data_IF_225887242609
#
_entry.id   IF_225887242609
#
_cell.length_a   1.000
_cell.length_b   1.000
_cell.length_c   1.000
_cell.angle_alpha   90.00
_cell.angle_beta   90.00
_cell.angle_gamma   90.00
#
_symmetry.space_group_name_H-M   'P 1'
#
loop_
_entity.id
_entity.type
_entity.pdbx_description
1 polymer ?
#
# COMPACT_ATOMS: atom_id res chain seq x y z
N UNK A 1 11.95 -5.61 -5.65
CA UNK A 1 11.16 -5.89 -4.56
C UNK A 1 10.26 -4.45 -4.72
N UNK A 2 8.25 -5.10 -4.49
CA UNK A 2 7.90 -3.90 -4.22
C UNK A 2 8.05 -2.99 -3.62
N UNK A 3 7.72 -1.35 -4.73
CA UNK A 3 8.16 -0.53 -4.03
C UNK A 3 6.57 0.46 -3.80
N UNK A 4 6.44 1.24 -2.78
CA UNK A 4 5.46 2.18 -2.44
C UNK A 4 5.72 3.40 -1.58
N UNK A 5 4.72 4.81 -1.57
CA UNK A 5 4.78 5.55 -1.50
C UNK A 5 3.63 5.72 -0.41
N UNK A 6 4.52 6.05 0.89
CA UNK A 6 3.01 6.39 1.85
C UNK A 6 3.49 7.58 2.88
N UNK A 7 2.41 8.33 3.17
CA UNK A 7 2.90 9.16 3.98
C UNK A 7 3.41 8.97 5.53
N UNK A 8 4.38 9.69 5.42
CA UNK A 8 5.61 9.78 6.82
C UNK A 8 4.55 9.35 8.29
N UNK A 9 4.63 8.17 8.36
CA UNK A 9 3.74 8.17 10.07
C UNK A 9 4.25 9.05 11.14
N UNK A 10 5.66 9.45 11.20
CA UNK A 10 6.57 10.46 12.07
C UNK A 10 6.36 11.57 11.77
N UNK A 11 5.48 12.01 10.80
CA UNK A 11 5.42 13.43 10.29
C UNK A 11 3.62 13.35 10.82
N UNK A 12 3.28 14.67 11.98
CA UNK A 12 2.04 14.35 12.26
C UNK A 12 1.15 15.64 11.59
N UNK A 13 2.11 16.04 10.03
CA UNK A 13 1.09 16.94 9.75
C UNK A 13 1.06 16.39 8.28
N UNK A 14 1.27 15.00 8.14
CA UNK A 14 1.19 14.49 6.79
C UNK A 14 2.05 15.29 5.33
N UNK A 15 2.91 15.96 5.61
CA UNK A 15 3.60 16.60 4.83
C UNK A 15 4.52 15.77 3.77
N UNK A 16 5.21 15.06 4.85
CA UNK A 16 6.22 13.82 4.21
C UNK A 16 6.00 12.73 3.72
N UNK A 17 6.82 12.01 2.78
CA UNK A 17 6.42 11.06 2.26
C UNK A 17 7.81 9.68 2.36
N UNK A 18 7.06 8.62 2.91
CA UNK A 18 8.55 7.81 2.84
C UNK A 18 8.27 6.50 1.93
N UNK A 19 9.40 5.99 1.18
CA UNK A 19 9.46 4.96 -0.03
C UNK A 19 9.76 3.52 1.19
N UNK A 20 8.82 2.68 1.07
CA UNK A 20 8.25 1.53 1.54
C UNK A 20 9.19 0.74 0.63
N UNK A 21 9.89 0.03 0.72
CA UNK A 21 10.03 -1.47 0.21
C UNK A 21 9.88 -2.34 1.10
N UNK A 22 8.49 -3.50 0.49
CA UNK A 22 7.58 -4.15 1.04
C UNK A 22 7.84 -5.75 0.21
N UNK A 23 7.72 -7.14 1.15
CA UNK A 23 7.12 -8.13 0.22
C UNK A 23 6.03 -8.83 0.93
N UNK A 24 5.82 -10.29 -0.02
CA UNK A 24 4.51 -10.81 0.60
C UNK A 24 3.53 -11.05 0.05
N UNK A 25 2.24 -10.84 0.35
CA UNK A 25 0.58 -10.88 -0.26
C UNK A 25 0.01 -9.77 0.35
N UNK A 26 -1.12 -9.29 -0.62
CA UNK A 26 -1.91 -8.07 0.16
C UNK A 26 -2.62 -8.41 1.68
N UNK A 27 -2.59 -9.70 1.99
CA UNK A 27 -2.93 -10.67 3.12
C UNK A 27 -1.74 -10.87 3.86
N UNK A 28 -0.55 -10.73 4.17
CA UNK A 28 0.31 -10.65 4.88
C UNK A 28 1.83 -9.99 3.94
N UNK A 29 1.61 -8.53 4.17
CA UNK A 29 2.81 -7.69 4.18
C UNK A 29 3.55 -7.94 5.03
N UNK A 30 4.79 -7.78 4.27
CA UNK A 30 6.25 -7.80 5.55
C UNK A 30 6.70 -6.27 5.01
N UNK A 31 7.40 -5.42 5.85
CA UNK A 31 8.23 -4.28 6.10
C UNK A 31 9.50 -4.28 5.45
N UNK A 32 10.74 -4.28 4.46
CA UNK A 32 11.60 -4.50 4.45
C UNK A 32 12.43 -3.41 4.61
N UNK A 33 11.76 -1.59 4.24
CA UNK A 33 12.25 -0.82 4.91
C UNK A 33 11.60 0.06 4.56
N UNK A 34 11.96 1.33 4.96
CA UNK A 34 11.50 2.63 4.89
C UNK A 34 11.82 3.97 4.92
N UNK A 35 12.35 4.19 3.47
CA UNK A 35 13.03 5.42 3.47
C UNK A 35 12.52 6.45 3.07
N UNK A 36 13.20 7.62 4.35
CA UNK A 36 13.17 8.90 4.12
C UNK A 36 13.24 10.00 3.02
N UNK A 37 12.80 10.83 2.87
CA UNK A 37 13.45 11.98 2.25
C UNK A 37 14.85 11.82 1.79
N UNK A 38 15.67 11.67 2.72
CA UNK A 38 17.42 11.78 2.79
C UNK A 38 17.62 10.44 2.46
N UNK A 39 16.81 9.32 2.09
CA UNK A 39 16.64 7.91 1.88
C UNK A 39 17.66 7.05 3.45
N UNK A 40 17.48 7.44 4.24
CA UNK A 40 17.42 6.64 5.59
C UNK A 40 16.20 5.85 6.54
N UNK A 41 17.09 4.64 6.04
CA UNK A 41 15.81 3.61 6.79
C UNK A 41 15.23 3.94 7.87
N UNK A 42 14.24 4.36 8.17
CA UNK A 42 13.23 4.75 9.79
C UNK A 42 12.48 3.74 9.95
N UNK A 43 12.54 2.29 9.59
CA UNK A 43 11.86 1.40 9.97
C UNK A 43 12.02 0.72 11.13
N UNK A 44 13.60 0.85 11.71
CA UNK A 44 13.78 -0.08 13.50
C UNK A 44 13.26 1.35 14.24
N UNK A 45 13.15 2.92 14.03
CA UNK A 45 12.94 3.98 14.48
C UNK A 45 11.27 3.66 14.92
N UNK A 46 10.49 3.21 13.85
CA UNK A 46 9.16 3.29 14.01
C UNK A 46 8.51 1.81 14.72
N UNK A 47 7.70 2.94 15.45
CA UNK A 47 6.48 1.97 16.65
C UNK A 47 5.48 0.79 15.92
N UNK A 48 5.25 0.08 16.54
CA UNK A 48 4.16 -1.19 15.93
C UNK A 48 2.92 -0.37 15.38
N UNK A 49 2.31 0.52 16.09
CA UNK A 49 1.26 1.53 15.29
C UNK A 49 1.52 1.93 13.86
N UNK A 50 2.37 2.97 14.55
CA UNK A 50 3.28 3.46 12.73
C UNK A 50 3.67 2.26 12.08
N UNK A 51 4.02 1.12 11.93
CA UNK A 51 4.10 -0.35 10.85
C UNK A 51 2.79 -0.73 10.65
N UNK A 52 1.71 -0.52 11.68
CA UNK A 52 0.41 -1.05 10.91
C UNK A 52 -0.34 -0.17 9.83
N UNK A 53 -0.39 1.12 10.38
CA UNK A 53 -1.11 2.39 9.71
C UNK A 53 -0.18 1.93 8.34
N UNK A 54 1.58 1.93 7.61
CA UNK A 54 2.07 1.66 6.92
C UNK A 54 1.52 0.37 6.20
N UNK A 55 1.66 -1.02 6.78
CA UNK A 55 0.91 -2.00 6.20
C UNK A 55 -0.83 -1.94 5.76
N UNK A 56 -1.36 -0.91 6.57
CA UNK A 56 -2.93 -0.86 5.72
C UNK A 56 -2.99 0.15 4.71
N UNK A 57 -2.33 0.82 4.33
CA UNK A 57 -1.89 2.16 3.48
C UNK A 57 -1.79 0.87 2.19
N UNK A 58 -0.55 0.62 2.19
CA UNK A 58 -0.13 -0.94 1.18
C UNK A 58 -0.80 -1.63 0.83
N UNK A 59 -1.45 -2.31 2.18
CA UNK A 59 -2.95 -2.94 1.59
C UNK A 59 -4.12 -2.44 0.86
N UNK A 60 -4.40 -1.59 0.70
CA UNK A 60 -5.57 -0.56 0.21
C UNK A 60 -4.91 -0.59 -1.08
N UNK A 61 -3.65 0.00 -1.40
CA UNK A 61 -3.59 0.11 -2.61
C UNK A 61 -2.81 -0.97 -3.72
N UNK A 62 -2.65 -2.06 -2.54
CA UNK A 62 -2.38 -3.68 -3.88
C UNK A 62 -3.57 -4.14 -3.98
N UNK A 63 -4.78 -4.08 -3.01
CA UNK A 63 -6.00 -4.58 -3.37
C UNK A 63 -7.01 -4.04 -4.35
N UNK A 64 -6.72 -2.59 -4.37
CA UNK A 64 -7.09 -1.72 -5.45
C UNK A 64 -6.60 -1.92 -6.90
N UNK A 65 -5.13 -2.26 -7.03
CA UNK A 65 -4.59 -2.56 -8.00
C UNK A 65 -5.07 -3.93 -9.08
N UNK A 66 -5.16 -4.99 -7.24
CA UNK A 66 -5.33 -6.45 -7.84
C UNK A 66 -6.99 -6.25 -8.39
N UNK A 67 -7.76 -5.56 -8.07
CA UNK A 67 -8.70 -5.44 -8.71
C UNK A 67 -9.20 -4.87 -9.85
N UNK A 68 -8.08 -3.60 -10.28
CA UNK A 68 -8.19 -3.29 -11.44
C UNK A 68 -7.47 -4.18 -12.41
N UNK A 69 -6.23 -4.84 -12.06
CA UNK A 69 -5.91 -6.13 -12.86
C UNK A 69 -6.77 -6.97 -13.66
N UNK A 70 -7.98 -6.85 -12.88
CA UNK A 70 -9.32 -8.10 -12.91
C UNK A 70 -10.32 -6.99 -13.55
N UNK A 71 -10.23 -6.21 -15.05
CA UNK A 71 -11.59 -5.30 -15.63
C UNK A 71 -12.44 -6.35 -14.77
N UNK A 72 -13.81 -5.44 -14.57
CA UNK A 72 -15.19 -6.29 -14.31
C UNK A 72 -15.67 -5.71 -15.97
N UNK A 73 -15.00 -6.89 -16.64
CA UNK A 73 -16.33 -7.58 -17.43
C UNK A 73 -17.30 -9.06 -16.63
N UNK A 74 -18.39 -7.72 -16.30
CA UNK A 74 -19.21 -8.37 -15.48
C UNK A 74 -20.20 -8.99 -16.97
N UNK A 75 -20.27 -10.03 -17.45
CA UNK A 75 -21.56 -10.47 -17.82
C UNK A 75 -22.19 -9.73 -18.75
N UNK A 76 -22.32 -9.11 -20.07
CA UNK A 76 -23.32 -8.34 -20.66
C UNK A 76 -24.17 -9.37 -20.55
N UNK A 77 -25.36 -9.51 -19.89
CA UNK A 77 -26.27 -10.15 -19.48
C UNK A 77 -27.48 -9.06 -20.27
N UNK A 78 -27.30 -9.91 -21.96
CA UNK A 78 -28.24 -9.41 -22.14
C UNK A 78 -30.14 -9.21 -21.74
N UNK A 79 -30.46 -8.30 -21.88
CA UNK A 79 -31.66 -7.63 -21.45
C UNK A 79 -32.48 -7.07 -22.97
N UNK A 80 -32.51 -8.67 -23.70
CA UNK A 80 -33.26 -8.80 -24.14
C UNK A 80 -35.15 -7.93 -23.84
N UNK A 81 -35.43 -7.25 -24.54
CA UNK A 81 -36.88 -6.63 -24.87
C UNK A 81 -37.66 -8.53 -25.52
N UNK A 82 -38.59 -8.69 -24.71
CA UNK A 82 -39.89 -9.39 -25.50
C UNK A 82 -40.65 -9.68 -24.09
#
# INVERSE_FOLDING_TARGET
>A
MPKHVCIDPQDPYAQREVLIEFGGSPFSIHLIRALDVWNVDILPDLVEEQRKDLKREIAADYNFRDQLAYPITGPAGNRSCA
#
